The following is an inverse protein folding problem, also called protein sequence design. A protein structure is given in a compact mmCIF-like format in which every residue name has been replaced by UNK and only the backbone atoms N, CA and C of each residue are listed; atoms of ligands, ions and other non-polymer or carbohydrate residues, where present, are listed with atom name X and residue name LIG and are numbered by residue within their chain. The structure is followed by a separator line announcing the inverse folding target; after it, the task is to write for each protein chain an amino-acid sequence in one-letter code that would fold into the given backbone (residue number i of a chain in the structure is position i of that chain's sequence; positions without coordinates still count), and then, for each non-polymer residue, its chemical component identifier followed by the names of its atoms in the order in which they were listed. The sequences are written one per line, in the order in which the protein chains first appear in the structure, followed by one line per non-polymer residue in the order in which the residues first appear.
data_IF_549516739746
#
_entry.id   IF_549516739746
#
_cell.length_a   1.000
_cell.length_b   1.000
_cell.length_c   1.000
_cell.angle_alpha   90.00
_cell.angle_beta   90.00
_cell.angle_gamma   90.00
#
_symmetry.space_group_name_H-M   'P 1'
#
loop_
_entity.id
_entity.type
_entity.pdbx_description
1 polymer ?
#
# COMPACT_ATOMS: atom_id res chain seq x y z
N UNK A 1 -9.83 -9.92 8.81
CA UNK A 1 -10.48 -9.58 9.83
C UNK A 1 -9.39 -8.39 10.76
N UNK A 2 -9.65 -7.21 11.20
CA UNK A 2 -8.99 -6.46 11.82
C UNK A 2 -8.54 -6.68 13.24
N UNK A 3 -7.50 -7.10 13.21
CA UNK A 3 -7.34 -7.56 15.23
C UNK A 3 -6.76 -6.19 15.83
N UNK A 4 -7.47 -4.86 15.59
CA UNK A 4 -6.89 -3.66 15.97
C UNK A 4 -6.01 -3.18 15.49
N UNK A 5 -5.46 -2.05 16.52
CA UNK A 5 -4.22 -0.92 15.92
C UNK A 5 -2.82 -1.45 16.62
N UNK A 6 -1.61 -2.31 15.88
CA UNK A 6 -0.37 -2.52 16.29
C UNK A 6 0.83 -1.54 15.85
N UNK A 7 1.47 -1.30 16.14
CA UNK A 7 2.86 -0.09 15.99
C UNK A 7 3.06 -0.68 14.68
N UNK A 8 3.88 -0.13 13.74
CA UNK A 8 4.42 -0.57 12.57
C UNK A 8 6.11 -0.31 12.74
N UNK A 9 6.23 0.84 14.01
CA UNK A 9 7.87 1.07 14.36
C UNK A 9 7.71 0.93 15.72
N UNK A 10 8.76 0.70 16.12
CA UNK A 10 9.58 0.79 17.76
C UNK A 10 9.21 2.39 18.44
N UNK A 11 8.00 2.59 19.12
CA UNK A 11 7.78 3.52 19.76
C UNK A 11 8.52 4.22 20.76
N UNK A 12 9.41 3.34 21.39
CA UNK A 12 10.12 3.16 22.78
C UNK A 12 11.29 2.26 22.80
N UNK A 13 12.39 1.79 23.64
CA UNK A 13 13.04 1.24 23.88
C UNK A 13 12.16 -0.31 24.27
N UNK A 14 11.12 -0.17 24.96
CA UNK A 14 10.44 -0.92 25.69
C UNK A 14 9.83 -2.21 24.58
N UNK A 15 10.07 -1.69 23.36
CA UNK A 15 9.22 -2.17 22.00
C UNK A 15 10.64 -3.09 21.31
N UNK A 16 11.78 -3.11 22.00
CA UNK A 16 12.42 -3.68 21.65
C UNK A 16 12.28 -5.22 22.16
N UNK A 17 11.84 -5.36 23.17
CA UNK A 17 11.97 -6.78 23.57
C UNK A 17 10.37 -7.46 24.03
N UNK A 18 9.85 -8.50 24.15
CA UNK A 18 10.98 -9.73 23.72
C UNK A 18 11.27 -9.71 22.27
N UNK A 19 11.86 -10.39 21.55
CA UNK A 19 12.21 -11.05 20.59
C UNK A 19 10.96 -10.66 19.59
N UNK A 20 10.03 -11.40 20.10
CA UNK A 20 8.82 -11.55 19.16
C UNK A 20 7.56 -10.87 19.18
N UNK A 21 8.01 -9.49 20.11
CA UNK A 21 7.52 -8.04 19.95
C UNK A 21 7.79 -6.87 18.85
N UNK A 22 9.09 -7.14 18.82
CA UNK A 22 10.08 -6.59 17.68
C UNK A 22 9.77 -6.80 16.38
N UNK A 23 9.64 -8.52 16.63
CA UNK A 23 9.39 -9.30 15.06
C UNK A 23 7.93 -8.87 15.01
N UNK A 24 6.82 -8.85 15.55
CA UNK A 24 5.87 -8.46 15.52
C UNK A 24 5.46 -6.73 14.78
N UNK A 25 5.75 -6.03 15.29
CA UNK A 25 5.87 -4.51 14.80
C UNK A 25 6.99 -4.65 13.59
N UNK A 26 7.46 -5.16 13.26
CA UNK A 26 8.73 -5.79 11.89
C UNK A 26 7.50 -6.53 10.48
N UNK A 27 7.10 -7.00 11.41
CA UNK A 27 6.07 -7.84 10.39
C UNK A 27 4.85 -6.83 9.93
N UNK A 28 4.54 -6.03 11.06
CA UNK A 28 3.17 -4.61 10.73
C UNK A 28 3.56 -4.21 10.12
N UNK A 29 5.11 -3.71 9.80
CA UNK A 29 5.77 -2.82 9.19
C UNK A 29 5.87 -3.42 7.62
N UNK A 30 5.80 -4.44 7.04
CA UNK A 30 5.96 -5.52 6.15
C UNK A 30 5.11 -5.19 5.22
N UNK A 31 3.33 -5.55 6.04
CA UNK A 31 2.46 -4.92 5.85
C UNK A 31 1.62 -3.91 5.57
N UNK A 32 2.14 -3.17 6.24
CA UNK A 32 1.85 -0.99 6.01
C UNK A 32 2.64 -0.92 5.03
N UNK A 33 3.62 -0.80 4.21
CA UNK A 33 4.49 -0.59 3.84
C UNK A 33 3.83 -1.16 2.35
N UNK A 34 3.65 -2.32 2.32
CA UNK A 34 3.57 -3.28 1.10
C UNK A 34 2.09 -2.58 0.64
N UNK A 35 1.02 -2.08 1.47
CA UNK A 35 -0.18 -1.60 1.41
C UNK A 35 -0.09 0.17 0.39
N UNK A 36 1.21 0.99 1.15
CA UNK A 36 1.10 1.84 0.60
C UNK A 36 1.73 2.26 -0.56
N UNK A 37 2.66 1.51 -1.00
CA UNK A 37 3.37 1.37 -2.45
C UNK A 37 2.42 0.48 -3.29
N UNK A 38 1.34 -0.18 -2.84
CA UNK A 38 0.22 -0.80 -3.69
C UNK A 38 -0.53 0.39 -4.15
N UNK A 39 -0.71 0.65 -3.21
CA UNK A 39 -1.83 2.39 -3.30
C UNK A 39 -1.07 3.75 -4.62
N UNK A 40 0.30 3.31 -4.28
CA UNK A 40 1.86 4.43 -5.16
C UNK A 40 1.93 3.95 -6.31
N UNK A 41 1.29 2.60 -6.73
CA UNK A 41 1.95 2.12 -8.14
C UNK A 41 0.75 2.50 -8.86
N UNK A 42 -1.23 2.46 -8.43
CA UNK A 42 -2.12 2.81 -8.69
C UNK A 42 -2.27 4.82 -9.07
N UNK A 43 -1.56 5.34 -7.80
CA UNK A 43 -1.96 7.18 -7.75
C UNK A 43 -1.18 7.53 -9.03
N UNK A 44 0.22 7.44 -8.92
CA UNK A 44 1.08 7.88 -9.86
C UNK A 44 0.44 7.65 -11.39
N UNK A 45 -0.15 6.83 -11.94
CA UNK A 45 -0.10 6.41 -12.97
C UNK A 45 -2.26 7.04 -13.59
N UNK A 46 -2.61 7.18 -12.30
CA UNK A 46 -3.93 7.55 -12.27
C UNK A 46 -3.65 9.35 -12.45
N UNK A 47 -2.34 10.38 -11.80
CA UNK A 47 -2.58 11.56 -11.35
C UNK A 47 -2.04 11.80 -13.19
N UNK A 48 -1.07 10.93 -13.71
CA UNK A 48 -0.22 10.84 -14.99
C UNK A 48 -1.02 11.38 -15.95
N UNK A 49 -2.35 10.75 -15.81
CA UNK A 49 -3.19 10.99 -17.23
C UNK A 49 -3.79 12.60 -16.90
N UNK A 50 -3.76 13.32 -16.05
CA UNK A 50 -4.61 14.33 -15.53
C UNK A 50 -3.43 16.03 -15.75
N UNK A 51 -2.79 15.51 -15.90
CA UNK A 51 -1.43 16.28 -15.93
C UNK A 51 -0.82 17.14 -17.23
N UNK A 52 -1.33 18.39 -17.29
CA UNK A 52 -1.05 19.37 -18.59
C UNK A 52 0.79 19.32 -18.03
N UNK A 53 1.59 19.80 -17.38
CA UNK A 53 2.83 20.18 -17.11
C UNK A 53 4.03 19.37 -17.17
N UNK A 54 4.99 19.33 -18.46
CA UNK A 54 5.65 17.83 -18.90
C UNK A 54 6.50 17.77 -17.82
N UNK A 55 7.49 18.95 -16.80
CA UNK A 55 8.22 18.95 -15.83
C UNK A 55 6.97 17.65 -14.98
N UNK A 56 6.14 17.87 -14.34
CA UNK A 56 4.92 17.14 -13.44
C UNK A 56 4.91 15.73 -13.93
N UNK A 57 4.71 16.08 -15.40
CA UNK A 57 4.07 14.24 -16.01
C UNK A 57 5.79 13.77 -16.03
N UNK A 58 6.88 14.31 -16.24
CA UNK A 58 8.06 13.13 -15.52
C UNK A 58 8.64 12.68 -14.51
N UNK A 59 8.01 13.72 -13.78
CA UNK A 59 7.85 13.43 -12.25
C UNK A 59 7.30 12.18 -11.78
N UNK A 60 5.96 11.87 -12.14
CA UNK A 60 4.95 10.91 -11.73
C UNK A 60 5.29 9.77 -12.52
N UNK A 61 5.44 9.96 -13.91
CA UNK A 61 6.18 8.69 -14.55
C UNK A 61 7.47 7.93 -14.44
N UNK A 62 8.83 8.81 -13.17
CA UNK A 62 9.71 8.28 -12.36
C UNK A 62 8.98 7.73 -11.16
N UNK A 63 8.32 7.99 -10.96
CA UNK A 63 7.88 7.58 -9.34
C UNK A 63 7.13 6.35 -9.45
N UNK A 64 6.18 6.28 -10.62
CA UNK A 64 5.58 5.28 -10.55
C UNK A 64 6.18 3.98 -10.41
N UNK A 65 6.92 3.76 -11.56
CA UNK A 65 7.78 2.63 -11.66
C UNK A 65 8.66 2.16 -10.29
N UNK A 66 8.77 2.94 -9.65
CA UNK A 66 9.62 3.17 -8.35
C UNK A 66 8.96 1.94 -7.35
N UNK A 67 7.87 3.47 -7.00
CA UNK A 67 6.50 2.52 -6.20
C UNK A 67 6.48 0.99 -6.61
N UNK A 68 6.25 0.87 -7.78
CA UNK A 68 6.01 -0.39 -8.50
C UNK A 68 6.59 -1.81 -7.91
N UNK A 69 8.18 -1.10 -7.80
CA UNK A 69 9.04 -2.16 -7.33
C UNK A 69 9.41 -1.68 -5.75
N UNK A 70 9.11 -0.65 -5.22
CA UNK A 70 9.21 -0.54 -3.51
C UNK A 70 7.96 -2.22 -3.43
N UNK A 71 6.74 -1.76 -3.80
CA UNK A 71 5.33 -2.41 -3.39
C UNK A 71 6.06 -4.17 -3.85
N UNK A 72 6.65 -4.69 -4.98
CA UNK A 72 7.45 -6.12 -5.04
C UNK A 72 7.75 -6.30 -3.88
N UNK A 73 9.08 -5.42 -3.28
CA UNK A 73 9.65 -6.12 -2.47
C UNK A 73 9.24 -6.23 -1.03
N UNK A 74 8.12 -5.07 -0.52
CA UNK A 74 7.17 -5.55 0.40
C UNK A 74 6.41 -6.43 0.29
N UNK A 75 5.65 -6.49 -0.88
CA UNK A 75 4.65 -7.81 -0.60
C UNK A 75 5.73 -9.01 -0.39
N UNK A 76 6.88 -9.04 -1.24
CA UNK A 76 7.79 -10.39 -0.96
C UNK A 76 7.92 -10.44 0.67
N UNK A 77 8.74 -8.86 1.14
CA UNK A 77 8.73 -8.92 2.97
C UNK A 77 7.21 -9.41 3.61
N UNK A 78 6.38 -9.08 3.08
CA UNK A 78 5.29 -9.14 4.09
C UNK A 78 4.93 -10.63 4.17
N UNK A 79 4.75 -10.84 2.51
CA UNK A 79 4.91 -12.89 2.25
C UNK A 79 5.58 -13.80 2.97
N UNK A 80 6.86 -13.30 3.47
CA UNK A 80 7.97 -13.87 4.07
C UNK A 80 7.90 -13.82 5.54
N UNK A 81 7.09 -12.73 5.95
CA UNK A 81 7.06 -12.76 7.73
C UNK A 81 6.63 -13.77 8.25
N UNK A 82 7.70 -14.13 9.39
CA UNK A 82 8.17 -15.34 10.01
C UNK A 82 6.44 -15.44 10.87
N UNK A 83 5.93 -16.30 10.73
CA UNK A 83 4.98 -16.66 11.90
C UNK A 83 5.29 -16.60 13.37
N UNK A 84 4.27 -16.26 14.44
CA UNK A 84 4.38 -15.92 15.88
C UNK A 84 3.25 -15.59 16.24
N UNK A 85 3.21 -15.77 17.40
CA UNK A 85 1.98 -14.92 18.39
C UNK A 85 2.91 -13.53 19.16
N UNK A 86 2.57 -12.49 19.60
CA UNK A 86 2.85 -11.39 20.18
C UNK A 86 2.88 -11.40 21.41
N UNK A 87 3.83 -12.01 22.34
CA UNK A 87 3.53 -11.76 23.54
C UNK A 87 2.74 -10.71 24.45
N UNK A 88 2.68 -9.75 23.97
CA UNK A 88 2.52 -8.51 24.99
C UNK A 88 0.58 -8.01 24.45
N UNK A 89 0.47 -8.51 23.60
CA UNK A 89 -0.99 -7.81 22.70
C UNK A 89 -1.86 -8.94 21.96
N UNK A 90 -1.14 -10.08 22.01
CA UNK A 90 -1.97 -11.19 21.40
C UNK A 90 -1.77 -11.27 19.67
N UNK A 91 -1.03 -10.19 18.85
CA UNK A 91 -1.52 -9.69 17.67
C UNK A 91 -0.68 -11.92 17.20
N UNK A 92 -1.06 -12.05 15.83
CA UNK A 92 -0.96 -13.77 15.43
C UNK A 92 -0.39 -13.42 14.13
N UNK A 93 0.62 -13.66 13.37
CA UNK A 93 1.23 -13.68 12.03
C UNK A 93 1.04 -15.19 12.00
N UNK A 94 0.29 -15.89 11.44
CA UNK A 94 0.02 -17.44 10.56
C UNK A 94 1.59 -17.75 9.80
N UNK A 95 1.61 -18.84 9.84
CA UNK A 95 2.63 -19.75 8.79
C UNK A 95 1.59 -19.88 7.92
N UNK A 96 2.32 -18.88 6.38
CA UNK A 96 1.51 -18.97 5.21
C UNK A 96 1.89 -20.26 4.75
N UNK A 97 2.92 -20.47 4.56
CA UNK A 97 2.64 -22.10 3.90
C UNK A 97 2.24 -23.41 4.51
N UNK A 98 1.20 -23.27 5.50
CA UNK A 98 0.68 -24.28 5.73
C UNK A 98 -0.17 -24.72 5.20
N UNK A 99 -0.87 -23.96 4.10
CA UNK A 99 -1.92 -24.59 3.47
C UNK A 99 -1.47 -25.39 2.23
N UNK A 100 -0.06 -25.13 1.62
CA UNK A 100 0.70 -25.36 0.71
C UNK A 100 0.17 -24.89 -0.81
N UNK A 101 -0.81 -23.76 -0.67
CA UNK A 101 -1.69 -22.85 -2.01
C UNK A 101 -0.67 -22.04 -2.44
N UNK A 102 -0.36 -21.47 -3.87
CA UNK A 102 0.48 -20.21 -4.26
C UNK A 102 -0.17 -19.51 -3.55
N UNK A 103 -1.56 -18.92 -3.46
CA UNK A 103 -1.99 -17.71 -3.21
C UNK A 103 -1.00 -17.74 -1.23
N UNK A 104 -0.50 -18.53 -0.97
CA UNK A 104 0.06 -18.02 0.53
C UNK A 104 1.61 -18.75 0.41
N UNK A 105 1.84 -19.07 -0.64
CA UNK A 105 2.93 -19.06 -0.62
C UNK A 105 4.05 -18.33 -0.80
N UNK A 106 5.08 -18.69 0.24
CA UNK A 106 6.40 -17.13 0.11
C UNK A 106 7.03 -17.10 -1.45
N UNK A 107 8.10 -16.31 -1.10
CA UNK A 107 9.13 -15.77 -2.41
C UNK A 107 8.38 -15.90 -4.37
N UNK A 108 7.16 -15.73 -3.68
CA UNK A 108 6.43 -15.26 -5.30
C UNK A 108 6.71 -13.73 -5.61
N UNK A 109 7.32 -13.25 -6.62
CA UNK A 109 7.20 -11.70 -6.46
C UNK A 109 6.44 -11.43 -7.62
N UNK A 110 6.08 -11.84 -8.56
CA UNK A 110 5.39 -11.56 -9.69
C UNK A 110 3.85 -11.34 -9.67
N UNK A 111 3.26 -10.18 -10.14
CA UNK A 111 1.72 -10.24 -9.44
C UNK A 111 1.34 -10.99 -10.27
N UNK A 112 0.29 -11.73 -9.42
CA UNK A 112 -1.11 -12.66 -10.01
C UNK A 112 -1.66 -12.44 -11.34
N UNK A 113 -1.71 -12.87 -12.49
CA UNK A 113 -2.46 -12.75 -13.52
C UNK A 113 -3.68 -12.31 -12.80
N UNK A 114 -4.75 -11.48 -13.09
CA UNK A 114 -6.40 -11.25 -13.16
C UNK A 114 -7.20 -10.84 -13.86
N UNK A 115 -8.45 -11.39 -14.48
CA UNK A 115 -9.54 -10.61 -15.23
C UNK A 115 -9.09 -9.34 -16.11
N UNK A 116 -8.59 -9.21 -17.03
CA UNK A 116 -8.88 -7.58 -17.60
C UNK A 116 -9.79 -7.43 -18.27
N UNK A 117 -10.56 -6.39 -18.06
CA UNK A 117 -11.84 -5.83 -18.49
C UNK A 117 -13.15 -7.10 -18.42
N UNK A 118 -12.67 -7.72 -19.16
CA UNK A 118 -13.81 -9.31 -19.53
C UNK A 118 -13.01 -10.64 -19.59
N UNK A 119 -13.94 -11.54 -18.89
CA UNK A 119 -13.45 -13.14 -19.13
C UNK A 119 -13.31 -13.66 -20.31
N UNK A 120 -13.40 -12.86 -21.63
CA UNK A 120 -13.03 -13.27 -22.72
C UNK A 120 -11.82 -13.02 -23.34
N UNK A 121 -10.88 -12.40 -22.50
CA UNK A 121 -9.41 -12.00 -22.41
C UNK A 121 -8.92 -13.10 -21.49
N UNK A 122 -7.63 -13.41 -21.85
CA UNK A 122 -7.00 -14.30 -21.00
C UNK A 122 -6.65 -13.26 -19.62
N UNK A 123 -6.19 -13.57 -18.65
CA UNK A 123 -6.08 -12.81 -17.67
C UNK A 123 -4.70 -12.17 -18.20
N UNK A 124 -3.89 -10.95 -17.33
CA UNK A 124 -2.90 -10.58 -17.13
C UNK A 124 -2.46 -10.28 -15.95
N UNK A 125 -1.52 -9.35 -15.50
CA UNK A 125 -0.80 -8.96 -14.56
C UNK A 125 -1.12 -7.56 -14.78
N UNK A 126 -1.75 -6.22 -14.28
CA UNK A 126 -1.78 -5.02 -14.68
C UNK A 126 -2.18 -4.23 -13.38
N UNK A 127 -2.05 -3.51 -13.49
CA UNK A 127 -1.88 -1.67 -11.94
C UNK A 127 -3.30 -1.61 -12.78
N UNK A 128 -4.24 -1.48 -11.52
CA UNK A 128 -5.39 -1.15 -11.07
C UNK A 128 -6.26 -0.62 -9.46
N UNK A 129 -6.54 0.47 -9.49
CA UNK A 129 -7.60 1.38 -10.79
C UNK A 129 -6.38 2.29 -11.31
N UNK A 130 -6.50 2.75 -12.19
CA UNK A 130 -5.88 3.35 -13.05
C UNK A 130 -6.69 5.14 -13.18
N UNK A 131 -8.00 4.66 -12.75
CA UNK A 131 -9.39 5.36 -13.03
C UNK A 131 -9.55 6.83 -11.89
N UNK A 132 -9.36 7.89 -11.70
CA UNK A 132 -10.15 8.75 -10.68
C UNK A 132 -12.14 8.10 -9.90
N UNK A 133 -12.47 8.04 -11.08
CA UNK A 133 -13.74 7.93 -10.90
C UNK A 133 -14.01 6.10 -9.78
N UNK A 134 -14.67 6.75 -9.05
CA UNK A 134 -14.99 5.33 -7.95
C UNK A 134 -13.62 4.70 -7.23
N UNK A 135 -12.84 4.61 -7.27
CA UNK A 135 -11.87 4.20 -5.86
C UNK A 135 -10.42 4.63 -6.40
N UNK A 136 -10.10 5.08 -7.44
CA UNK A 136 -8.76 5.95 -7.55
C UNK A 136 -8.55 7.17 -7.50
N UNK A 137 -7.45 7.77 -7.60
CA UNK A 137 -6.69 9.23 -7.45
C UNK A 137 -6.25 9.50 -5.70
N UNK A 138 -5.74 11.05 -6.04
CA UNK A 138 -5.17 11.14 -4.94
C UNK A 138 -6.27 11.03 -3.28
N UNK A 139 -7.59 12.03 -3.44
CA UNK A 139 -8.81 11.63 -2.64
C UNK A 139 -9.01 10.33 -2.44
N UNK A 140 -9.10 9.53 -2.84
CA UNK A 140 -9.27 8.22 -2.41
C UNK A 140 -8.09 7.16 -1.81
N UNK A 141 -6.79 8.03 -2.16
CA UNK A 141 -5.58 7.44 -1.75
C UNK A 141 -5.42 7.88 0.00
N UNK A 142 -6.14 9.14 -0.33
CA UNK A 142 -6.12 9.97 1.36
C UNK A 142 -6.85 9.57 2.37
N UNK A 143 -7.95 9.40 1.60
CA UNK A 143 -8.98 8.07 2.27
C UNK A 143 -8.54 7.33 2.97
N UNK A 144 -8.41 6.19 1.91
CA UNK A 144 -7.06 4.83 2.54
C UNK A 144 -6.29 5.06 3.67
N UNK A 145 -5.32 6.02 3.27
CA UNK A 145 -3.86 6.11 4.28
C UNK A 145 -4.36 6.52 5.58
N UNK A 146 -5.60 7.33 5.68
CA UNK A 146 -6.35 8.12 6.90
C UNK A 146 -6.77 6.78 7.24
N UNK A 147 -7.58 6.29 6.45
CA UNK A 147 -8.37 4.80 7.60
C UNK A 147 -7.52 3.94 7.96
N UNK A 148 -6.03 3.51 7.24
CA UNK A 148 -5.09 2.65 7.93
C UNK A 148 -4.01 3.16 8.82
N UNK A 149 -4.42 4.16 9.33
CA UNK A 149 -3.95 5.04 10.37
C UNK A 149 -2.75 5.70 10.55
N UNK A 150 -2.12 5.82 9.27
CA UNK A 150 -0.99 6.31 8.40
C UNK A 150 -0.71 7.84 9.05
N UNK A 151 -1.52 8.61 9.43
CA UNK A 151 -1.90 9.74 9.48
C UNK A 151 -2.60 10.13 11.50
N UNK A 152 -1.91 9.00 12.44
CA UNK A 152 -2.80 8.99 13.67
C UNK A 152 -1.69 10.29 14.10
N UNK A 153 -2.84 11.28 15.20
CA UNK A 153 -2.00 12.16 15.33
C UNK A 153 -1.55 13.29 14.85
N UNK A 154 -2.26 13.67 13.81
CA UNK A 154 -2.11 14.74 13.02
C UNK A 154 -3.44 15.69 13.33
N UNK A 155 -2.74 16.84 13.30
CA UNK A 155 -3.78 18.20 13.19
C UNK A 155 -4.97 18.21 12.37
N UNK A 156 -6.06 18.65 12.43
CA UNK A 156 -7.39 18.91 11.64
C UNK A 156 -6.58 19.77 9.94
N UNK A 157 -5.95 20.57 10.85
CA UNK A 157 -5.12 21.88 9.57
C UNK A 157 -4.58 21.10 8.76
N UNK A 158 -3.90 19.51 9.10
CA UNK A 158 -3.25 19.31 8.39
C UNK A 158 -4.13 18.39 7.27
N UNK A 159 -4.88 17.76 8.04
CA UNK A 159 -6.28 17.35 6.92
C UNK A 159 -6.76 17.93 6.19
N UNK A 160 -6.86 19.28 6.40
CA UNK A 160 -7.70 20.42 5.41
C UNK A 160 -6.47 20.77 4.50
N UNK A 161 -5.17 21.17 4.69
CA UNK A 161 -4.68 21.18 3.86
C UNK A 161 -4.61 19.75 3.03
N UNK A 162 -4.30 18.66 3.34
CA UNK A 162 -3.73 17.42 2.34
C UNK A 162 -5.30 16.95 1.28
N UNK A 163 -6.42 17.03 1.78
CA UNK A 163 -7.77 17.18 1.65
C UNK A 163 -7.78 18.39 0.38
N UNK A 164 -7.37 19.50 0.48
CA UNK A 164 -7.59 20.03 -0.64
C UNK A 164 -6.83 19.75 -1.54
N UNK A 165 -4.95 19.56 -1.76
CA UNK A 165 -4.47 19.13 -2.44
C UNK A 165 -4.90 17.85 -3.25
N UNK A 166 -5.65 17.12 -2.82
CA UNK A 166 -6.06 16.06 -3.36
C UNK A 166 -6.99 16.12 -4.19
N UNK A 167 -8.10 16.96 -3.45
CA UNK A 167 -9.20 17.41 -4.30
C UNK A 167 -8.93 18.16 -5.99
N UNK A 168 -7.87 19.06 -5.66
CA UNK A 168 -6.89 19.71 -6.78
C UNK A 168 -6.51 18.90 -7.45
N UNK A 169 -5.61 17.71 -6.85
CA UNK A 169 -5.09 16.59 -8.22
C UNK A 169 -5.79 15.97 -8.64
N UNK A 170 -7.14 15.52 -8.41
CA UNK A 170 -8.21 14.53 -9.08
C UNK A 170 -8.83 15.56 -9.91
N UNK A 171 -8.73 16.58 -9.33
CA UNK A 171 -10.14 18.39 -10.62
C UNK A 171 -8.48 18.14 -11.56
N UNK A 172 -7.21 18.11 -11.83
CA UNK A 172 -5.93 18.38 -12.93
C UNK A 172 -7.02 17.68 -14.07
N UNK A 173 -7.19 18.30 -15.37
CA UNK A 173 -7.43 17.46 -16.56
C UNK A 173 -6.22 17.99 -17.46
N UNK A 174 -6.18 16.81 -18.71
CA UNK A 174 -5.20 17.33 -20.06
C UNK A 174 -6.04 18.31 -20.57
N UNK A 175 -5.46 19.64 -20.72
CA UNK A 175 -5.41 20.59 -21.77
C UNK A 175 -4.72 20.33 -22.96
N UNK A 176 -6.13 20.54 -24.01
CA UNK A 176 -5.56 20.36 -25.00
C UNK A 176 -4.34 21.59 -25.32
#
# INVERSE_FOLDING_TARGET
MSAGKFPAIPRNDGDLAPANHIQAIANTAGFHFGYIEQGGSSLYPTLAQGVTNLEVLRILLSIGPTETAHFQTWHDKAGNAPALTDPTNGLVFPDLNASGGEDTQTNLIMPEPTVFLSRKFPAVSIIRPTQIAGSGGAVATIKSFTADGLFIGQSQEFFAVLSELAQQADAARRGF
#
